data_IF_621121046889
#
_entry.id   IF_621121046889
#
_cell.length_a   1.000
_cell.length_b   1.000
_cell.length_c   1.000
_cell.angle_alpha   90.00
_cell.angle_beta   90.00
_cell.angle_gamma   90.00
#
_symmetry.space_group_name_H-M   'P 1'
#
loop_
_entity.id
_entity.type
_entity.pdbx_description
1 polymer ?
#
# COMPACT_ATOMS: atom_id res chain seq x y z
N UNK A 1 16.09 19.51 7.53
CA UNK A 1 16.05 17.81 7.59
C UNK A 1 16.64 17.17 6.60
N UNK A 2 17.36 16.28 6.83
CA UNK A 2 18.39 15.64 5.73
C UNK A 2 17.32 14.72 4.87
N UNK A 3 17.95 14.81 3.38
CA UNK A 3 16.88 14.11 2.44
C UNK A 3 16.49 12.56 3.04
N UNK A 4 17.81 12.03 3.83
CA UNK A 4 17.30 10.99 3.95
C UNK A 4 15.93 10.38 5.17
N UNK A 5 16.07 11.72 5.92
CA UNK A 5 14.86 11.84 6.68
C UNK A 5 13.82 11.75 6.68
N UNK A 6 13.29 12.64 5.54
CA UNK A 6 12.25 12.27 4.89
C UNK A 6 11.81 11.01 3.83
N UNK A 7 12.79 10.53 3.13
CA UNK A 7 12.88 8.89 2.51
C UNK A 7 12.22 7.97 3.72
N UNK A 8 13.02 8.21 5.12
CA UNK A 8 12.39 7.03 5.87
C UNK A 8 11.26 7.56 6.53
N UNK A 9 10.47 9.02 6.54
CA UNK A 9 9.01 8.91 7.44
C UNK A 9 8.58 8.71 6.32
N UNK A 10 8.54 8.93 4.56
CA UNK A 10 8.09 8.43 3.34
C UNK A 10 7.60 7.28 3.40
N UNK A 11 8.80 5.99 3.88
CA UNK A 11 8.52 4.49 3.91
C UNK A 11 8.08 4.45 4.97
N UNK A 12 7.80 5.24 5.94
CA UNK A 12 7.12 4.53 7.62
C UNK A 12 5.68 4.55 6.88
N UNK A 13 5.16 6.05 6.34
CA UNK A 13 4.23 6.57 6.16
C UNK A 13 3.43 5.55 4.92
N UNK A 14 4.31 5.01 3.77
CA UNK A 14 3.43 4.26 3.15
C UNK A 14 3.39 2.83 3.64
N UNK A 15 4.03 2.11 3.93
CA UNK A 15 4.06 0.61 5.05
C UNK A 15 3.11 1.28 5.56
N UNK A 16 2.40 1.92 6.38
CA UNK A 16 1.25 1.81 7.08
C UNK A 16 -0.29 2.18 6.02
N UNK A 17 -0.14 2.87 5.12
CA UNK A 17 -0.93 2.75 4.41
C UNK A 17 -1.63 1.02 3.28
N UNK A 18 -0.03 0.42 2.96
CA UNK A 18 -0.23 -0.64 2.56
C UNK A 18 -0.53 -1.90 3.57
N UNK A 19 -0.91 -1.32 4.99
CA UNK A 19 -1.14 -2.48 6.07
C UNK A 19 -2.74 -2.01 6.18
N UNK A 20 -2.98 -0.80 6.36
CA UNK A 20 -4.33 -0.07 6.49
C UNK A 20 -5.21 -0.63 5.02
N UNK A 21 -4.78 -0.51 3.60
CA UNK A 21 -5.55 -1.02 2.78
C UNK A 21 -5.67 -2.81 2.70
N UNK A 22 -5.00 -3.44 3.18
CA UNK A 22 -4.44 -4.43 3.37
C UNK A 22 -5.74 -5.25 4.58
N UNK A 23 -5.64 -4.66 5.66
CA UNK A 23 -6.68 -5.06 6.65
C UNK A 23 -8.00 -4.79 6.31
N UNK A 24 -8.73 -3.49 6.03
CA UNK A 24 -10.17 -2.70 5.37
C UNK A 24 -10.32 -3.13 3.89
N UNK A 25 -9.46 -4.16 3.49
CA UNK A 25 -10.52 -4.56 2.14
C UNK A 25 -10.93 -6.10 2.29
N UNK A 26 -12.32 -5.65 1.82
CA UNK A 26 -13.25 -6.46 2.58
C UNK A 26 -13.31 -8.17 1.50
N UNK A 27 -12.51 -7.75 0.76
CA UNK A 27 -12.14 -9.27 0.04
C UNK A 27 -10.79 -9.96 -0.21
N UNK A 28 -10.00 -8.96 0.98
CA UNK A 28 -8.70 -9.70 1.50
C UNK A 28 -8.84 -11.28 1.44
N UNK A 29 -9.50 -11.22 2.68
CA UNK A 29 -9.91 -12.63 2.91
C UNK A 29 -10.86 -13.33 2.40
N UNK A 30 -11.10 -14.80 2.07
CA UNK A 30 -12.23 -15.58 1.40
C UNK A 30 -13.41 -15.15 2.67
N UNK A 31 -14.77 -15.09 1.57
CA UNK A 31 -15.64 -15.01 2.12
C UNK A 31 -16.66 -15.76 2.06
N UNK A 32 -16.87 -16.60 3.69
CA UNK A 32 -17.54 -18.27 3.36
C UNK A 32 -18.91 -17.88 2.85
N UNK A 33 -19.52 -16.91 2.94
CA UNK A 33 -21.13 -16.68 2.79
C UNK A 33 -21.30 -15.90 1.05
N UNK A 34 -19.96 -16.08 0.34
CA UNK A 34 -20.02 -15.35 -0.57
C UNK A 34 -21.47 -15.58 -1.93
N UNK A 35 -21.01 -16.87 -2.09
CA UNK A 35 -22.18 -17.38 -3.11
C UNK A 35 -23.62 -17.28 -2.54
N UNK A 36 -23.70 -16.79 -1.20
CA UNK A 36 -25.59 -16.78 -1.24
C UNK A 36 -25.84 -15.26 -0.91
N UNK A 37 -25.32 -14.50 -1.26
CA UNK A 37 -24.99 -13.15 -0.72
C UNK A 37 -25.57 -12.58 -2.28
N UNK A 38 -26.87 -11.50 -2.05
CA UNK A 38 -27.53 -10.73 -3.38
C UNK A 38 -25.96 -9.82 -4.48
N UNK A 39 -26.70 -9.99 -5.45
CA UNK A 39 -25.62 -9.56 -6.11
C UNK A 39 -25.44 -8.38 -6.06
N UNK A 40 -26.56 -7.21 -5.89
CA UNK A 40 -26.27 -5.58 -5.27
C UNK A 40 -25.26 -5.41 -4.36
N UNK A 41 -24.92 -6.55 -3.48
CA UNK A 41 -24.25 -6.35 -2.27
C UNK A 41 -22.67 -7.09 -2.68
N UNK A 42 -22.59 -7.88 -3.19
CA UNK A 42 -21.54 -8.26 -4.02
C UNK A 42 -20.77 -7.27 -4.84
N UNK A 43 -21.21 -6.53 -5.82
CA UNK A 43 -20.98 -5.24 -6.31
C UNK A 43 -20.34 -4.04 -5.64
N UNK A 44 -21.36 -3.86 -4.27
CA UNK A 44 -20.30 -2.51 -3.63
C UNK A 44 -19.73 -3.61 -2.49
N UNK A 45 -19.23 -4.69 -1.96
CA UNK A 45 -17.70 -5.45 -1.96
C UNK A 45 -17.11 -5.28 -2.78
N UNK A 46 -16.96 -5.85 -4.32
CA UNK A 46 -16.02 -5.62 -5.53
C UNK A 46 -15.56 -4.02 -5.33
N UNK A 47 -16.76 -2.84 -5.80
CA UNK A 47 -16.49 -1.44 -5.52
C UNK A 47 -15.42 -1.44 -4.54
N UNK A 48 -16.07 -1.34 -3.15
CA UNK A 48 -14.52 -1.24 -1.77
C UNK A 48 -13.38 -2.00 -1.95
N UNK A 49 -13.32 -3.20 -2.52
CA UNK A 49 -12.13 -3.86 -2.25
C UNK A 49 -11.47 -3.11 -3.72
N UNK A 50 -12.04 -2.73 -4.52
CA UNK A 50 -11.47 -2.29 -5.72
C UNK A 50 -10.53 -1.31 -5.26
N UNK A 51 -11.38 -0.35 -4.34
CA UNK A 51 -10.62 1.13 -4.22
C UNK A 51 -9.59 0.62 -2.93
N UNK A 52 -9.81 0.26 -2.22
CA UNK A 52 -8.72 -0.54 -1.11
C UNK A 52 -7.47 -1.30 -1.98
N UNK A 53 -7.66 -1.93 -2.85
CA UNK A 53 -6.94 -2.16 -3.64
C UNK A 53 -5.57 -1.59 -4.51
N UNK A 54 -6.70 -0.19 -4.77
CA UNK A 54 -5.83 0.80 -5.88
C UNK A 54 -5.19 1.61 -4.82
N UNK A 55 -5.57 1.99 -3.37
CA UNK A 55 -4.61 3.01 -2.00
C UNK A 55 -3.40 1.56 -1.86
N UNK A 56 -3.47 0.49 -1.70
CA UNK A 56 -2.83 -0.34 -2.01
C UNK A 56 -1.24 -0.28 -2.49
N UNK A 57 -1.91 -0.35 -3.85
CA UNK A 57 -0.76 -0.79 -5.34
C UNK A 57 -0.25 1.01 -5.33
N UNK A 58 -1.06 2.28 -4.38
CA UNK A 58 -0.33 3.42 -5.08
C UNK A 58 0.73 3.22 -3.46
N UNK A 59 0.50 2.57 -2.78
CA UNK A 59 1.12 2.44 -1.34
C UNK A 59 2.22 1.87 -1.75
N UNK A 60 2.40 0.69 -2.56
CA UNK A 60 3.77 0.25 -2.84
C UNK A 60 4.39 0.46 -3.44
N UNK A 61 3.63 1.21 -4.94
CA UNK A 61 4.65 2.20 -5.74
C UNK A 61 5.32 3.18 -4.71
N UNK A 62 4.86 3.34 -3.87
CA UNK A 62 5.81 4.72 -3.13
C UNK A 62 6.47 4.18 -2.04
N UNK A 63 6.07 2.99 -1.48
CA UNK A 63 7.66 2.74 -0.79
C UNK A 63 8.58 2.24 -1.10
N UNK A 64 8.88 1.96 -2.70
CA UNK A 64 9.16 1.21 -3.71
C UNK A 64 10.37 2.36 -4.10
N UNK A 65 9.82 3.09 -4.79
CA UNK A 65 10.37 4.74 -4.78
C UNK A 65 11.24 5.20 -3.67
N UNK A 66 10.82 5.20 -2.37
CA UNK A 66 11.58 5.19 -1.38
C UNK A 66 12.38 4.27 -1.02
N UNK A 67 12.41 3.27 -0.88
CA UNK A 67 13.65 2.06 -1.22
C UNK A 67 14.68 2.72 -1.58
N UNK A 68 14.41 2.75 -3.17
CA UNK A 68 15.30 3.23 -4.47
C UNK A 68 16.10 4.42 -3.97
N UNK A 69 15.27 5.64 -3.47
CA UNK A 69 15.76 7.08 -3.24
C UNK A 69 16.73 6.94 -1.89
N UNK A 70 16.46 5.79 -1.11
CA UNK A 70 17.58 6.08 0.08
C UNK A 70 18.82 4.64 -0.35
N UNK A 71 18.22 4.09 -1.02
CA UNK A 71 19.54 2.88 -2.36
C UNK A 71 20.98 4.45 -2.76
N UNK A 72 20.79 5.25 -3.85
CA UNK A 72 20.74 5.86 -4.20
C UNK A 72 21.72 6.96 -3.24
N UNK A 73 20.70 7.22 -2.62
CA UNK A 73 21.36 8.47 -1.65
C UNK A 73 22.64 7.62 -1.09
N UNK A 74 22.41 6.37 -0.32
CA UNK A 74 23.87 5.65 0.38
C UNK A 74 25.06 5.54 -0.81
N UNK A 75 24.56 4.90 -2.16
CA UNK A 75 25.64 4.95 -3.21
C UNK A 75 26.57 6.46 -3.26
N UNK A 76 26.03 7.00 -3.32
CA UNK A 76 26.01 8.71 -3.47
C UNK A 76 27.55 9.01 -2.40
N UNK A 77 26.95 8.64 -0.87
CA UNK A 77 27.77 8.68 -0.09
C UNK A 77 29.13 7.96 0.01
N UNK A 78 28.80 7.48 -0.43
CA UNK A 78 30.12 5.84 0.20
C UNK A 78 30.75 6.68 -1.17
N UNK A 79 30.88 6.97 -2.40
CA UNK A 79 32.10 7.80 -3.22
C UNK A 79 32.97 8.92 -2.94
N UNK A 80 32.62 9.46 -1.57
CA UNK A 80 33.11 10.90 -1.13
C UNK A 80 33.94 10.30 -0.02
#
# INVERSE_FOLDING_TARGET
>A
MKARTVYILVLILSFGVVCFASVFDPLALPFPDWNQMPEEMKAQYIQESKIYSTIRNIGIVVFLVSVVGIVFQSLRLGKK
#
